data_IF_348311716027
#
_entry.id   IF_348311716027
#
_cell.length_a   1.000
_cell.length_b   1.000
_cell.length_c   1.000
_cell.angle_alpha   90.00
_cell.angle_beta   90.00
_cell.angle_gamma   90.00
#
_symmetry.space_group_name_H-M   'P 1'
#
loop_
_entity.id
_entity.type
_entity.pdbx_description
1 polymer ?
#
# COMPACT_ATOMS: atom_id res chain seq x y z
N UNK A 1 -41.03 1.30 8.80
CA UNK A 1 -40.01 2.34 9.14
C UNK A 1 -39.63 3.24 7.85
N UNK A 2 -40.01 4.51 8.46
CA UNK A 2 -39.83 5.30 6.95
C UNK A 2 -38.68 5.61 6.10
N UNK A 3 -38.13 5.73 4.93
CA UNK A 3 -36.87 5.82 4.19
C UNK A 3 -37.39 7.31 3.65
N UNK A 4 -36.70 8.73 4.06
CA UNK A 4 -37.03 9.48 4.19
C UNK A 4 -35.53 9.52 3.11
N UNK A 5 -35.71 9.71 1.98
CA UNK A 5 -34.51 10.14 0.82
C UNK A 5 -34.43 11.84 0.37
N UNK A 6 -33.05 12.42 0.84
CA UNK A 6 -32.97 13.87 0.47
C UNK A 6 -32.06 13.83 -0.83
N UNK A 7 -32.43 14.10 -1.93
CA UNK A 7 -31.80 14.35 -2.91
C UNK A 7 -30.95 16.17 -2.58
N UNK A 8 -29.94 16.70 -2.05
CA UNK A 8 -29.54 17.93 -2.15
C UNK A 8 -28.56 17.90 -3.76
N UNK A 9 -29.51 18.92 -4.34
CA UNK A 9 -28.65 19.55 -5.86
C UNK A 9 -27.86 20.70 -5.51
N UNK A 10 -26.34 19.92 -5.74
CA UNK A 10 -25.18 20.67 -5.40
C UNK A 10 -25.16 22.08 -6.72
N UNK A 11 -25.31 23.33 -6.39
CA UNK A 11 -25.05 24.38 -7.74
C UNK A 11 -23.26 24.72 -6.99
N UNK A 12 -23.34 24.70 -9.01
CA UNK A 12 -21.74 24.68 -8.79
C UNK A 12 -21.54 26.14 -8.81
N UNK A 13 -20.94 26.78 -8.28
CA UNK A 13 -20.09 28.50 -8.55
C UNK A 13 -19.05 28.47 -9.40
N UNK A 14 -18.86 29.60 -10.60
CA UNK A 14 -18.06 30.00 -11.44
C UNK A 14 -17.10 30.31 -10.91
N UNK A 15 -15.80 30.01 -11.72
CA UNK A 15 -14.19 29.96 -10.97
C UNK A 15 -14.28 31.35 -11.69
N UNK A 16 -13.91 32.51 -11.01
CA UNK A 16 -13.29 33.44 -11.36
C UNK A 16 -11.59 33.26 -12.14
N UNK A 17 -11.51 33.31 -13.41
CA UNK A 17 -10.02 33.75 -13.95
C UNK A 17 -9.40 35.00 -13.56
N UNK A 18 -8.62 34.73 -12.70
CA UNK A 18 -7.53 35.63 -12.81
C UNK A 18 -6.74 35.83 -13.54
N UNK A 19 -6.42 36.96 -14.07
CA UNK A 19 -5.66 37.50 -15.51
C UNK A 19 -4.18 37.63 -14.74
N UNK A 20 -3.53 36.92 -14.44
CA UNK A 20 -1.91 37.06 -14.59
C UNK A 20 -1.36 38.40 -14.97
N UNK A 21 -1.21 39.54 -14.72
CA UNK A 21 -0.74 40.53 -15.23
C UNK A 21 1.00 40.18 -15.32
N UNK A 22 1.68 40.03 -16.43
CA UNK A 22 2.91 39.72 -16.73
C UNK A 22 3.45 41.20 -16.64
N UNK A 23 4.01 41.09 -15.00
CA UNK A 23 4.99 42.90 -14.91
C UNK A 23 6.16 42.90 -15.29
N UNK A 24 6.44 43.71 -16.22
CA UNK A 24 7.21 44.34 -16.42
C UNK A 24 8.82 44.12 -16.06
N UNK A 25 9.58 43.21 -16.34
CA UNK A 25 10.87 43.24 -15.11
C UNK A 25 12.08 43.65 -15.54
N UNK A 26 12.01 44.46 -14.36
CA UNK A 26 13.29 45.76 -14.69
C UNK A 26 14.48 44.87 -14.97
N UNK A 27 15.35 45.36 -16.06
CA UNK A 27 16.56 44.63 -16.60
C UNK A 27 17.63 44.51 -15.99
N UNK A 28 17.44 45.53 -14.68
CA UNK A 28 18.58 45.69 -13.71
C UNK A 28 18.21 44.08 -12.71
N UNK A 29 17.28 43.58 -12.34
CA UNK A 29 16.79 42.80 -11.66
C UNK A 29 16.99 41.48 -12.35
N UNK A 30 17.26 41.32 -13.68
CA UNK A 30 17.76 40.15 -14.15
C UNK A 30 18.75 39.38 -14.36
N UNK A 31 19.87 41.13 -14.46
CA UNK A 31 21.58 40.95 -14.29
C UNK A 31 21.29 39.99 -12.82
N UNK A 32 21.27 40.61 -11.79
CA UNK A 32 21.51 39.98 -10.52
C UNK A 32 21.26 38.75 -10.74
N UNK A 33 19.98 38.37 -11.11
CA UNK A 33 19.58 36.82 -10.75
C UNK A 33 20.26 35.79 -11.75
N UNK A 34 20.66 36.75 -12.82
CA UNK A 34 21.45 35.56 -13.36
C UNK A 34 23.50 35.38 -13.06
N UNK A 35 23.87 36.30 -12.31
CA UNK A 35 25.12 36.55 -11.10
C UNK A 35 25.04 35.58 -10.36
N UNK A 36 23.81 35.21 -9.90
CA UNK A 36 23.64 34.16 -8.73
C UNK A 36 23.35 32.89 -9.01
N UNK A 37 22.59 32.63 -10.27
CA UNK A 37 22.58 31.02 -10.60
C UNK A 37 23.43 30.78 -11.36
N UNK A 38 24.38 31.13 -12.13
CA UNK A 38 25.78 30.39 -12.64
C UNK A 38 27.17 29.43 -11.33
N UNK A 39 27.11 30.12 -10.35
CA UNK A 39 27.80 29.54 -9.42
C UNK A 39 27.15 28.20 -9.04
N UNK A 40 25.70 28.38 -8.51
CA UNK A 40 25.03 26.78 -8.08
C UNK A 40 24.79 25.72 -9.62
N UNK A 41 24.42 26.53 -11.04
CA UNK A 41 24.53 25.19 -11.90
C UNK A 41 26.06 24.70 -11.75
N UNK A 42 26.93 25.44 -12.08
CA UNK A 42 28.74 25.25 -11.92
C UNK A 42 28.45 24.21 -11.09
N UNK A 43 28.23 24.49 -9.88
CA UNK A 43 28.72 23.35 -8.57
C UNK A 43 27.82 21.94 -8.54
N UNK A 44 26.31 22.15 -9.59
CA UNK A 44 25.66 21.01 -9.66
C UNK A 44 26.35 20.32 -10.30
N UNK A 45 26.75 20.63 -11.41
CA UNK A 45 27.58 20.33 -12.58
C UNK A 45 28.53 19.17 -12.24
N UNK A 46 29.64 19.91 -11.40
CA UNK A 46 30.70 19.10 -10.97
C UNK A 46 30.39 18.21 -9.79
N UNK A 47 29.20 17.94 -9.07
CA UNK A 47 28.71 17.15 -8.41
C UNK A 47 28.16 16.22 -9.24
N UNK A 48 27.64 16.14 -10.25
CA UNK A 48 27.48 15.04 -11.38
C UNK A 48 28.68 14.15 -11.67
N UNK A 49 29.45 14.93 -12.17
CA UNK A 49 30.83 14.97 -13.20
C UNK A 49 31.28 14.10 -11.83
N UNK A 50 31.99 14.45 -10.73
CA UNK A 50 32.47 13.99 -9.46
C UNK A 50 31.62 12.78 -8.88
N UNK A 51 30.37 13.08 -8.88
CA UNK A 51 29.92 11.97 -8.21
C UNK A 51 29.86 10.54 -8.74
N UNK A 52 29.67 10.84 -10.47
CA UNK A 52 29.75 8.88 -11.19
C UNK A 52 31.64 8.42 -11.16
N UNK A 53 31.94 9.02 -10.46
CA UNK A 53 33.56 8.81 -10.05
C UNK A 53 33.69 7.75 -9.35
N UNK A 54 33.12 8.70 -7.58
CA UNK A 54 33.30 7.82 -6.87
C UNK A 54 32.68 6.56 -6.69
N UNK A 55 31.20 6.77 -7.60
CA UNK A 55 30.60 5.65 -7.03
C UNK A 55 30.29 4.29 -8.13
N UNK A 56 31.26 4.60 -8.52
CA UNK A 56 31.76 3.24 -9.96
C UNK A 56 32.84 2.31 -9.39
N UNK A 57 33.33 1.93 -8.26
CA UNK A 57 34.72 1.14 -8.01
C UNK A 57 33.57 0.38 -6.35
N UNK A 58 32.87 -0.79 -6.70
CA UNK A 58 31.99 -1.17 -5.31
C UNK A 58 31.27 -1.87 -5.14
N UNK A 59 30.90 -3.13 -6.37
CA UNK A 59 29.88 -4.16 -6.54
C UNK A 59 30.75 -5.06 -6.62
N UNK A 60 31.59 -5.55 -5.70
CA UNK A 60 32.93 -6.66 -5.69
C UNK A 60 31.85 -7.82 -6.31
N UNK A 61 31.68 -8.25 -7.55
CA UNK A 61 31.67 -9.55 -7.95
C UNK A 61 32.24 -11.11 -7.07
N UNK A 62 32.89 -10.59 -6.46
CA UNK A 62 33.61 -11.71 -5.40
C UNK A 62 32.97 -12.69 -4.28
N UNK A 63 31.83 -13.24 -4.92
CA UNK A 63 30.92 -14.06 -4.06
C UNK A 63 29.95 -15.29 -4.47
N UNK A 64 30.63 -15.56 -5.39
CA UNK A 64 30.46 -16.56 -6.47
C UNK A 64 31.07 -18.23 -6.47
N UNK A 65 31.22 -18.40 -5.15
CA UNK A 65 31.61 -19.45 -4.54
C UNK A 65 30.55 -20.82 -5.17
N UNK A 66 31.41 -21.59 -5.41
CA UNK A 66 31.01 -22.82 -6.65
C UNK A 66 30.58 -23.55 -5.83
N UNK A 67 28.69 -23.62 -5.79
CA UNK A 67 27.96 -24.60 -5.58
C UNK A 67 28.40 -25.91 -6.22
N UNK A 68 29.33 -26.79 -5.84
CA UNK A 68 29.67 -27.83 -6.22
C UNK A 68 28.13 -28.55 -7.11
N UNK A 69 28.51 -28.93 -8.01
CA UNK A 69 27.68 -29.14 -9.45
C UNK A 69 27.10 -31.11 -9.06
N UNK A 70 26.20 -30.85 -8.15
CA UNK A 70 25.21 -32.92 -8.33
C UNK A 70 24.46 -32.77 -10.11
N UNK A 71 25.04 -33.45 -10.57
CA UNK A 71 24.79 -33.36 -11.78
C UNK A 71 23.80 -34.17 -12.41
N UNK A 72 22.90 -34.55 -11.88
CA UNK A 72 21.44 -35.00 -12.19
C UNK A 72 20.04 -33.71 -11.56
N UNK A 73 20.17 -32.69 -11.84
CA UNK A 73 18.47 -31.90 -11.83
C UNK A 73 18.75 -31.32 -13.15
N UNK A 74 17.82 -32.11 -13.93
CA UNK A 74 16.59 -31.85 -14.86
C UNK A 74 16.67 -29.91 -14.50
N UNK A 75 16.71 -28.89 -15.55
CA UNK A 75 16.49 -27.45 -15.01
C UNK A 75 15.32 -27.22 -14.33
N UNK A 76 14.74 -27.25 -13.35
CA UNK A 76 14.08 -26.75 -13.16
C UNK A 76 13.81 -25.71 -13.38
N UNK A 77 12.65 -25.11 -14.33
CA UNK A 77 11.97 -24.21 -14.42
C UNK A 77 12.08 -23.17 -13.45
N UNK A 78 12.41 -21.70 -13.39
CA UNK A 78 12.16 -20.77 -12.02
C UNK A 78 11.07 -20.65 -11.67
N UNK A 79 10.47 -20.99 -10.84
CA UNK A 79 9.11 -20.68 -10.35
C UNK A 79 8.85 -19.40 -10.09
N UNK A 80 7.51 -19.09 -10.76
CA UNK A 80 7.31 -17.76 -10.78
C UNK A 80 7.38 -16.96 -9.34
N UNK A 81 7.76 -15.68 -9.51
CA UNK A 81 7.46 -15.41 -8.07
C UNK A 81 6.37 -14.22 -7.88
N UNK A 82 5.77 -14.35 -6.38
CA UNK A 82 5.12 -13.73 -6.00
C UNK A 82 4.85 -13.04 -4.86
N UNK A 83 3.63 -11.80 -5.01
CA UNK A 83 3.71 -10.46 -3.78
C UNK A 83 2.39 -10.86 -2.92
N UNK A 84 2.98 -11.38 -1.90
CA UNK A 84 2.02 -10.86 -0.70
C UNK A 84 2.03 -9.78 0.38
N UNK A 85 0.93 -9.10 -0.39
CA UNK A 85 1.07 -7.32 -0.12
C UNK A 85 0.22 -7.48 1.16
N UNK A 86 1.11 -7.21 2.05
CA UNK A 86 0.95 -6.87 3.71
C UNK A 86 0.52 -5.42 4.07
N UNK A 87 -0.71 -5.10 4.85
CA UNK A 87 -1.24 -3.59 4.36
C UNK A 87 -0.31 -2.57 5.27
N UNK A 88 -0.11 -2.02 4.78
CA UNK A 88 1.02 -1.12 5.48
C UNK A 88 2.57 -1.21 5.34
N UNK A 89 3.07 -2.47 4.47
CA UNK A 89 4.52 -2.41 3.94
C UNK A 89 5.02 -1.65 3.12
N UNK A 90 4.31 -0.56 2.41
CA UNK A 90 4.84 -0.25 1.15
C UNK A 90 4.29 -1.24 -0.05
N UNK A 91 3.70 -1.83 0.02
CA UNK A 91 3.27 -2.76 -0.79
C UNK A 91 2.54 -2.01 -1.94
N UNK A 92 1.90 -1.17 -2.23
CA UNK A 92 1.38 -0.42 -3.69
C UNK A 92 3.22 0.32 -4.24
N UNK A 93 4.34 0.53 -3.30
CA UNK A 93 5.15 0.99 -4.34
C UNK A 93 6.01 -0.25 -5.00
N UNK A 94 5.58 -1.73 -4.28
CA UNK A 94 6.37 -2.87 -4.82
C UNK A 94 4.90 -3.00 -6.24
N UNK A 95 4.15 -3.24 -5.76
CA UNK A 95 2.77 -3.54 -6.74
C UNK A 95 3.04 -2.61 -8.30
N UNK A 96 4.04 -1.25 -7.70
CA UNK A 96 4.09 0.15 -8.87
C UNK A 96 5.35 -0.89 -9.40
N UNK A 97 6.38 -0.76 -8.78
CA UNK A 97 7.88 -1.18 -9.71
C UNK A 97 7.43 -2.74 -10.07
N UNK A 98 6.70 -3.18 -9.92
CA UNK A 98 6.23 -4.53 -10.70
C UNK A 98 5.46 -4.03 -11.76
N UNK A 99 4.71 -3.46 -11.76
CA UNK A 99 3.54 -3.06 -12.95
C UNK A 99 4.42 -1.74 -13.97
N UNK A 100 5.60 -1.50 -13.68
CA UNK A 100 6.50 -0.73 -14.08
C UNK A 100 7.50 -1.78 -14.87
N UNK A 101 7.30 -2.95 -14.91
CA UNK A 101 8.54 -4.02 -15.68
C UNK A 101 7.65 -5.12 -15.75
N UNK A 102 6.49 -4.76 -16.30
CA UNK A 102 5.47 -5.72 -16.49
C UNK A 102 5.03 -7.16 -16.06
N UNK A 103 5.03 -7.05 -14.65
CA UNK A 103 5.47 -8.22 -13.76
C UNK A 103 3.58 -7.42 -13.21
N UNK A 104 2.68 -8.20 -12.88
CA UNK A 104 1.27 -9.14 -12.38
C UNK A 104 1.44 -8.90 -10.92
N UNK A 105 1.72 -8.02 -9.51
CA UNK A 105 1.50 -8.35 -8.79
C UNK A 105 0.42 -7.84 -7.64
N UNK A 106 0.00 -9.06 -6.78
CA UNK A 106 -0.97 -8.17 -5.54
C UNK A 106 -2.31 -7.35 -6.19
N UNK A 107 -2.73 -6.35 -6.17
CA UNK A 107 -3.84 -5.81 -6.52
C UNK A 107 -3.86 -5.66 -8.25
N UNK A 108 -3.00 -6.09 -8.79
CA UNK A 108 -3.12 -5.76 -10.27
C UNK A 108 -3.09 -6.72 -10.70
N UNK A 109 -3.57 -8.19 -10.16
CA UNK A 109 -4.49 -9.50 -10.48
C UNK A 109 -5.83 -9.12 -10.54
N UNK A 110 -6.05 -8.09 -9.75
CA UNK A 110 -7.74 -7.90 -9.27
C UNK A 110 -8.55 -6.88 -10.37
N UNK A 111 -7.59 -6.02 -10.77
CA UNK A 111 -8.32 -4.63 -10.44
C UNK A 111 -7.22 -3.45 -11.56
N UNK A 112 -7.88 -2.81 -12.35
CA UNK A 112 -6.71 -1.70 -12.92
C UNK A 112 -6.52 -0.25 -11.59
N UNK A 113 -5.71 0.17 -11.50
CA UNK A 113 -5.32 0.67 -10.50
C UNK A 113 -4.12 1.86 -10.73
N UNK A 114 -4.95 3.44 -11.59
CA UNK A 114 -3.42 4.19 -12.25
C UNK A 114 -2.78 4.58 -10.85
N UNK A 115 -2.78 4.33 -9.91
CA UNK A 115 -2.06 4.93 -9.10
C UNK A 115 -0.80 4.51 -8.61
N UNK A 116 -0.89 2.63 -9.22
CA UNK A 116 0.12 1.52 -9.49
C UNK A 116 0.43 1.56 -10.63
N UNK A 117 -0.16 1.85 -11.40
CA UNK A 117 0.06 1.55 -12.80
C UNK A 117 -0.56 0.04 -13.50
N UNK A 118 -1.83 -0.57 -12.65
CA UNK A 118 -2.40 -1.59 -12.83
C UNK A 118 -3.44 -1.56 -14.19
N UNK A 119 -2.82 -1.87 -15.64
CA UNK A 119 -3.67 -1.51 -16.47
C UNK A 119 -4.31 -2.83 -16.96
N UNK A 120 -3.94 -3.70 -17.01
CA UNK A 120 -4.61 -5.36 -17.03
C UNK A 120 -4.64 -6.52 -16.10
N UNK A 121 -5.54 -6.76 -15.61
CA UNK A 121 -5.74 -7.34 -14.53
C UNK A 121 -6.07 -8.93 -15.00
N UNK A 122 -5.83 -9.63 -14.59
CA UNK A 122 -5.51 -11.64 -14.94
C UNK A 122 -6.71 -12.41 -14.20
N UNK A 123 -6.87 -12.28 -13.62
CA UNK A 123 -8.35 -12.89 -12.44
C UNK A 123 -9.51 -12.33 -12.64
N UNK A 124 -10.33 -12.68 -12.73
CA UNK A 124 -11.66 -12.53 -12.41
C UNK A 124 -12.19 -12.06 -11.32
N UNK A 125 -12.33 -10.85 -10.69
CA UNK A 125 -12.59 -10.40 -9.91
C UNK A 125 -13.76 -9.21 -10.09
N UNK A 126 -14.90 -9.33 -9.02
CA UNK A 126 -16.54 -8.53 -8.78
C UNK A 126 -16.39 -8.81 -7.21
N UNK A 127 -15.85 -6.79 -7.16
CA UNK A 127 -15.96 -6.87 -5.60
C UNK A 127 -17.71 -7.01 -4.87
N UNK A 128 -17.57 -7.70 -3.42
CA UNK A 128 -18.45 -8.32 -3.73
C UNK A 128 -19.75 -7.03 -3.01
N UNK A 129 -21.04 -7.14 -2.30
CA UNK A 129 -21.56 -6.08 -2.27
C UNK A 129 -21.96 -5.55 -0.62
N UNK A 130 -20.69 -6.00 -0.17
CA UNK A 130 -20.87 -6.22 0.94
C UNK A 130 -18.96 -6.35 1.74
N UNK A 131 -18.88 -5.76 2.90
CA UNK A 131 -17.73 -5.59 3.61
C UNK A 131 -16.76 -6.79 3.99
N UNK A 132 -15.86 -7.13 3.43
CA UNK A 132 -15.40 -8.69 3.40
C UNK A 132 -13.72 -8.11 3.14
N UNK A 133 -12.87 -7.81 4.01
CA UNK A 133 -11.32 -7.76 4.23
C UNK A 133 -10.67 -8.93 3.15
N UNK A 134 -11.24 -9.98 2.94
CA UNK A 134 -10.85 -10.78 2.50
C UNK A 134 -11.19 -11.25 0.52
N UNK A 135 -12.75 -10.49 0.43
CA UNK A 135 -12.88 -10.34 -0.58
C UNK A 135 -13.47 -9.14 -1.39
N UNK A 136 -13.25 -8.14 -0.58
CA UNK A 136 -13.01 -6.57 -0.95
C UNK A 136 -11.63 -6.19 -1.43
N UNK A 137 -10.27 -6.99 -0.94
CA UNK A 137 -9.70 -6.98 -1.15
C UNK A 137 -8.46 -8.11 -0.87
N UNK A 138 -8.61 -9.25 -2.00
CA UNK A 138 -8.22 -10.27 -2.00
C UNK A 138 -6.67 -10.25 -1.99
N UNK A 139 -5.79 -9.30 -2.65
CA UNK A 139 -4.81 -8.99 -2.39
C UNK A 139 -4.11 -9.11 -0.93
N UNK A 140 -5.03 -8.42 -0.17
CA UNK A 140 -4.25 -8.21 1.52
C UNK A 140 -4.59 -9.21 2.32
N UNK A 141 -5.07 -10.87 1.88
CA UNK A 141 -5.42 -11.82 2.31
C UNK A 141 -4.50 -12.85 2.68
N UNK A 142 -4.50 -13.28 3.80
CA UNK A 142 -3.07 -14.56 3.93
C UNK A 142 -3.33 -15.09 3.10
N UNK A 143 -2.35 -15.92 2.20
CA UNK A 143 -2.72 -16.53 1.10
C UNK A 143 -3.22 -17.87 1.74
N UNK A 144 -3.31 -18.77 3.02
CA UNK A 144 -3.91 -19.94 3.29
C UNK A 144 -5.02 -19.65 3.58
N UNK A 145 -5.41 -18.29 4.02
CA UNK A 145 -7.09 -18.21 4.15
C UNK A 145 -7.89 -17.80 2.85
N UNK A 146 -7.27 -16.99 1.77
CA UNK A 146 -7.39 -16.93 0.53
C UNK A 146 -8.02 -18.19 -0.12
N UNK A 147 -6.81 -19.04 -0.16
CA UNK A 147 -7.30 -20.27 -0.84
C UNK A 147 -7.93 -20.79 -0.62
N UNK A 148 -9.26 -20.58 0.90
CA UNK A 148 -10.24 -21.34 1.19
C UNK A 148 -11.78 -20.63 0.56
N UNK A 149 -11.69 -19.33 0.18
CA UNK A 149 -13.24 -18.28 -0.09
C UNK A 149 -12.61 -18.52 -1.51
N UNK A 150 -11.79 -18.92 -2.57
CA UNK A 150 -11.42 -18.26 -3.97
C UNK A 150 -11.41 -19.88 -4.80
N UNK A 151 -11.79 -19.70 -5.94
CA UNK A 151 -11.56 -20.34 -6.94
C UNK A 151 -9.87 -20.90 -7.38
N UNK A 152 -9.83 -21.99 -7.78
CA UNK A 152 -8.31 -21.73 -8.41
C UNK A 152 -7.78 -21.10 -9.50
N UNK A 153 -8.52 -20.83 -10.13
CA UNK A 153 -8.23 -19.82 -11.55
C UNK A 153 -8.78 -18.21 -10.97
N UNK A 154 -8.77 -17.97 -9.29
CA UNK A 154 -8.91 -16.63 -8.99
C UNK A 154 -7.75 -16.48 -7.76
N UNK A 155 -7.07 -18.10 -7.46
CA UNK A 155 -5.49 -18.24 -6.45
C UNK A 155 -4.37 -17.38 -7.63
N UNK A 156 -4.10 -16.28 -7.49
CA UNK A 156 -2.80 -15.97 -7.68
C UNK A 156 -1.05 -16.83 -7.10
N UNK A 157 -1.72 -17.42 -6.29
CA UNK A 157 -0.53 -18.03 -5.75
C UNK A 157 -0.10 -19.44 -5.92
N UNK A 158 -0.47 -20.02 -6.54
CA UNK A 158 -0.65 -21.47 -7.45
C UNK A 158 1.10 -21.42 -7.80
N UNK A 159 1.40 -22.74 -7.62
CA UNK A 159 2.57 -22.91 -7.98
C UNK A 159 4.23 -21.65 -8.21
N UNK A 160 3.49 -21.05 -7.32
CA UNK A 160 5.05 -19.89 -7.04
C UNK A 160 5.24 -19.81 -5.96
N UNK A 161 6.80 -18.98 -6.17
CA UNK A 161 7.58 -18.54 -5.10
C UNK A 161 6.70 -17.55 -4.12
N UNK A 162 6.80 -17.39 -3.00
CA UNK A 162 5.96 -16.38 -1.88
C UNK A 162 7.38 -15.86 -1.61
N UNK A 163 7.33 -14.01 -1.74
CA UNK A 163 7.85 -13.54 -0.89
C UNK A 163 6.80 -12.38 -0.15
N UNK A 164 7.42 -11.02 0.50
CA UNK A 164 6.71 -10.67 1.32
C UNK A 164 7.89 -9.24 1.85
N UNK A 165 7.53 -8.05 1.82
CA UNK A 165 8.15 -6.99 2.58
C UNK A 165 7.30 -6.84 4.15
N UNK A 166 8.58 -6.93 4.87
CA UNK A 166 7.78 -6.61 6.21
C UNK A 166 8.89 -5.01 6.75
N UNK A 167 7.60 -4.23 7.39
CA UNK A 167 8.03 -3.19 7.82
C UNK A 167 8.51 -3.41 9.39
N UNK A 168 9.21 -2.37 10.12
CA UNK A 168 9.23 -1.77 11.58
C UNK A 168 8.09 -2.08 12.04
N UNK A 169 7.53 -2.63 13.68
CA UNK A 169 6.19 -2.09 14.24
C UNK A 169 5.73 -1.27 14.01
N UNK A 170 6.60 -0.16 14.51
CA UNK A 170 6.30 1.18 15.16
C UNK A 170 6.20 2.31 14.12
N UNK A 171 6.70 2.09 12.49
CA UNK A 171 6.60 2.60 11.26
C UNK A 171 4.92 2.55 10.88
N UNK A 172 4.89 0.76 11.06
CA UNK A 172 3.58 0.17 10.33
C UNK A 172 2.21 0.95 11.36
N UNK A 173 2.40 0.81 12.43
CA UNK A 173 1.50 1.59 14.07
C UNK A 173 1.51 3.21 13.62
N UNK A 174 2.54 3.64 12.56
CA UNK A 174 2.75 5.36 12.90
C UNK A 174 1.45 5.44 11.28
N UNK A 175 1.79 4.47 10.33
CA UNK A 175 0.82 4.76 8.90
C UNK A 175 -0.28 4.54 9.44
N UNK A 176 -0.70 3.21 9.57
CA UNK A 176 -2.05 3.35 10.36
C UNK A 176 -3.06 4.35 11.10
N UNK A 177 -2.16 5.01 11.94
CA UNK A 177 -2.49 6.33 12.60
C UNK A 177 -2.77 7.24 11.85
N UNK A 178 -2.10 6.97 10.96
CA UNK A 178 -2.02 8.84 9.87
C UNK A 178 -2.84 8.40 8.47
N UNK A 179 -3.74 6.62 8.44
CA UNK A 179 -4.34 6.21 7.60
C UNK A 179 -5.93 7.38 7.64
N UNK A 180 -5.77 7.83 6.28
CA UNK A 180 -7.18 8.70 6.25
C UNK A 180 -8.69 7.41 6.20
N UNK A 181 -8.68 6.36 6.25
CA UNK A 181 -9.35 5.36 6.00
C UNK A 181 -9.73 5.00 7.60
N UNK A 182 -8.71 4.63 8.27
CA UNK A 182 -8.70 3.41 9.78
C UNK A 182 -8.33 4.25 10.53
N UNK A 183 -7.42 5.05 10.11
CA UNK A 183 -6.46 5.58 11.15
C UNK A 183 -7.26 6.62 12.11
N UNK A 184 -6.30 7.61 13.10
CA UNK A 184 -6.94 8.71 13.99
C UNK A 184 -7.84 9.33 13.18
N UNK A 185 -9.06 9.18 13.33
CA UNK A 185 -10.05 10.49 12.76
C UNK A 185 -10.23 11.32 13.65
N UNK A 186 -9.79 12.23 13.41
CA UNK A 186 -10.02 13.91 14.52
C UNK A 186 -11.11 14.49 14.37
N UNK A 187 -12.25 13.79 15.83
CA UNK A 187 -13.59 14.59 15.96
C UNK A 187 -12.64 16.31 16.68
N UNK A 188 -13.68 16.96 15.08
CA UNK A 188 -12.87 18.54 16.11
C UNK A 188 -12.22 18.96 17.18
N UNK A 189 -10.92 19.78 16.04
CA UNK A 189 -9.98 20.94 17.47
C UNK A 189 -8.73 19.85 17.99
N UNK A 190 -8.88 18.55 17.39
CA UNK A 190 -7.40 17.95 18.19
C UNK A 190 -6.50 17.90 17.04
N UNK A 191 -5.24 17.87 17.33
CA UNK A 191 -4.22 18.25 16.34
C UNK A 191 -2.92 16.91 16.35
N UNK A 192 -3.67 16.10 15.13
CA UNK A 192 -3.02 14.31 15.42
C UNK A 192 -1.22 14.22 15.24
N UNK A 193 -0.89 15.62 15.47
CA UNK A 193 0.66 15.10 15.65
C UNK A 193 0.96 15.23 17.09
N UNK A 194 0.04 15.68 17.95
CA UNK A 194 0.35 15.73 19.63
C UNK A 194 0.44 14.12 20.61
N UNK A 195 2.16 13.63 20.64
CA UNK A 195 2.14 12.39 21.52
C UNK A 195 0.76 12.09 21.96
N UNK A 196 -0.07 12.51 22.56
CA UNK A 196 -1.07 12.02 23.60
C UNK A 196 -2.04 11.53 23.00
N UNK A 197 -2.24 11.79 21.80
CA UNK A 197 -3.62 11.47 21.05
C UNK A 197 -2.93 9.74 20.38
N UNK A 198 -1.29 9.74 19.44
CA UNK A 198 -0.69 8.59 19.27
C UNK A 198 -1.23 7.92 20.28
N UNK A 199 -0.73 8.39 21.43
CA UNK A 199 -0.33 7.04 22.90
C UNK A 199 -2.01 6.28 23.27
N UNK A 200 -2.77 7.79 22.93
CA UNK A 200 -4.03 7.03 23.41
C UNK A 200 -4.59 6.00 22.66
N UNK A 201 -4.90 6.50 20.93
CA UNK A 201 -5.48 5.35 19.92
C UNK A 201 -4.42 4.16 19.90
N UNK A 202 -2.95 4.22 20.10
CA UNK A 202 -2.07 2.77 20.75
C UNK A 202 -3.11 1.81 21.55
N UNK A 203 -3.04 2.47 22.27
CA UNK A 203 -3.47 1.90 23.91
C UNK A 203 -5.20 1.36 23.50
N UNK A 204 -6.02 2.42 22.86
CA UNK A 204 -7.34 2.26 22.61
C UNK A 204 -7.10 0.75 21.65
N UNK A 205 -6.89 1.08 20.61
CA UNK A 205 -6.85 -0.41 19.76
C UNK A 205 -5.96 -1.63 20.15
N UNK A 206 -5.19 -1.39 20.87
CA UNK A 206 -4.11 -2.36 21.21
C UNK A 206 -5.40 -3.57 22.44
N UNK A 207 -6.14 -2.59 23.31
CA UNK A 207 -7.28 -3.26 24.38
C UNK A 207 -8.19 -3.70 23.34
N UNK A 208 -8.87 -2.91 22.26
CA UNK A 208 -9.97 -3.04 21.63
C UNK A 208 -10.04 -4.57 20.58
N UNK A 209 -8.42 -4.62 20.03
CA UNK A 209 -8.08 -5.51 19.65
C UNK A 209 -8.00 -6.98 20.50
N UNK A 210 -7.31 -6.93 21.53
CA UNK A 210 -6.97 -7.65 22.74
C UNK A 210 -8.74 -8.53 23.33
N UNK A 211 -9.74 -7.20 23.52
CA UNK A 211 -10.71 -7.72 23.80
C UNK A 211 -11.98 -8.92 22.23
N UNK A 212 -11.65 -8.16 21.47
CA UNK A 212 -12.03 -8.92 20.37
C UNK A 212 -11.79 -10.47 20.22
N UNK A 213 -10.27 -10.41 20.58
CA UNK A 213 -9.47 -12.05 20.54
C UNK A 213 -10.08 -12.59 21.44
N UNK A 214 -10.55 -12.21 22.79
CA UNK A 214 -10.81 -12.87 24.02
C UNK A 214 -12.24 -13.41 23.56
N UNK A 215 -12.84 -12.38 23.47
CA UNK A 215 -14.68 -12.67 22.72
C UNK A 215 -14.18 -13.92 22.03
N UNK A 216 -13.68 -13.72 20.58
CA UNK A 216 -13.55 -14.87 19.84
C UNK A 216 -12.74 -16.18 20.57
N UNK A 217 -12.30 -16.19 21.40
CA UNK A 217 -11.98 -17.30 22.25
C UNK A 217 -12.59 -17.86 22.68
N UNK A 218 -14.02 -17.26 23.89
CA UNK A 218 -14.23 -17.46 24.31
C UNK A 218 -15.60 -18.82 23.48
N UNK A 219 -15.80 -18.29 22.49
CA UNK A 219 -16.76 -19.05 21.31
C UNK A 219 -16.87 -20.34 21.25
N UNK A 220 -17.79 -21.28 20.97
CA UNK A 220 -17.74 -22.20 21.20
C UNK A 220 -17.21 -22.52 19.70
N UNK A 221 -15.84 -23.28 19.30
CA UNK A 221 -15.68 -22.91 17.38
C UNK A 221 -17.19 -23.67 16.37
N UNK A 222 -18.31 -24.83 17.18
CA UNK A 222 -19.28 -24.57 16.58
C UNK A 222 -20.16 -24.06 15.83
N UNK A 223 -19.79 -22.92 17.05
CA UNK A 223 -20.79 -21.42 17.22
C UNK A 223 -20.20 -20.38 15.92
N UNK A 224 -18.59 -20.38 15.95
CA UNK A 224 -17.75 -19.40 15.50
C UNK A 224 -18.36 -19.16 13.92
N UNK A 225 -18.87 -17.75 13.62
CA UNK A 225 -19.51 -17.24 12.58
C UNK A 225 -18.78 -18.04 11.26
N UNK A 226 -18.79 -18.76 10.25
CA UNK A 226 -18.39 -19.29 9.34
C UNK A 226 -18.15 -18.47 8.58
N UNK A 227 -18.70 -17.49 8.30
CA UNK A 227 -19.13 -16.37 7.00
C UNK A 227 -19.33 -15.41 7.79
N UNK A 228 -18.72 -14.10 6.66
CA UNK A 228 -19.12 -13.26 7.30
C UNK A 228 -20.27 -12.76 6.83
N UNK A 229 -21.58 -12.14 7.97
CA UNK A 229 -22.93 -11.81 7.79
C UNK A 229 -22.43 -10.94 6.96
N UNK A 230 -23.60 -11.01 6.02
CA UNK A 230 -24.61 -9.67 4.51
C UNK A 230 -24.27 -8.74 5.22
N UNK A 231 -23.59 -7.48 4.58
CA UNK A 231 -24.00 -6.22 5.05
C UNK A 231 -23.53 -5.93 6.34
N UNK A 232 -22.72 -7.08 7.53
CA UNK A 232 -22.30 -5.97 8.54
C UNK A 232 -20.73 -5.89 8.15
N UNK A 233 -20.24 -4.36 8.75
CA UNK A 233 -18.76 -3.89 8.26
C UNK A 233 -18.09 -4.80 9.36
N UNK A 234 -17.01 -5.25 8.79
CA UNK A 234 -15.63 -6.46 9.13
C UNK A 234 -16.42 -7.17 10.56
N UNK A 235 -16.86 -8.46 10.63
CA UNK A 235 -17.26 -8.69 11.55
C UNK A 235 -15.85 -9.15 12.88
N UNK A 236 -16.31 -8.62 13.83
CA UNK A 236 -15.17 -8.04 14.65
C UNK A 236 -14.17 -10.01 15.28
N UNK A 237 -15.22 -11.09 14.97
CA UNK A 237 -15.02 -12.11 15.43
C UNK A 237 -14.08 -12.64 14.42
N UNK A 238 -14.02 -12.58 13.13
CA UNK A 238 -13.73 -13.20 11.85
C UNK A 238 -12.16 -12.04 11.41
N UNK A 239 -12.44 -10.67 12.24
CA UNK A 239 -10.91 -9.95 12.37
C UNK A 239 -9.74 -10.35 13.50
N UNK A 240 -10.66 -11.29 14.65
CA UNK A 240 -10.36 -11.79 15.44
C UNK A 240 -9.11 -13.34 15.33
N UNK A 241 -9.35 -14.11 13.62
CA UNK A 241 -8.79 -14.81 13.83
C UNK A 241 -7.78 -14.31 12.81
N UNK A 242 -7.63 -13.07 12.41
CA UNK A 242 -6.70 -13.42 11.51
C UNK A 242 -5.40 -12.09 12.11
N UNK A 243 -5.24 -12.16 13.70
CA UNK A 243 -4.58 -12.38 14.95
C UNK A 243 -4.50 -12.90 16.09
#
# INVERSE_FOLDING_TARGET
MAMMSAQGKMTRRPSSRTRSSIGNLNPVRLVKVTLYLLPVVLIAQTLVVYGKNIFGRGLRSDAVNAVESDSRTYPVLPKRLEFVHITKTGGSAIEKAGAMNDLIWGACHYMELEEVGCTKPDLPYVSPKYQSYALTSPWHTPPKLLQQYVSADQYPYDDADLFVVVRNPYDRILSEYYCPWMGFHQKYDKDPNEPVHLNWWVKYTITKLSDQVDEFQKVDPSDRPKVQQKYVSEDPRLLAQKH
#
